data_IF_075426155021
#
_entry.id   IF_075426155021
#
_cell.length_a   1.000
_cell.length_b   1.000
_cell.length_c   1.000
_cell.angle_alpha   90.00
_cell.angle_beta   90.00
_cell.angle_gamma   90.00
#
_symmetry.space_group_name_H-M   'P 1'
#
loop_
_entity.id
_entity.type
_entity.pdbx_description
1 polymer ?
#
# COMPACT_ATOMS: atom_id res chain seq x y z
N UNK A 1 0.48 22.41 0.19
CA UNK A 1 -1.10 21.93 1.11
C UNK A 1 -0.92 21.20 1.60
N UNK A 2 -0.27 19.78 0.93
CA UNK A 2 -0.24 18.57 1.80
C UNK A 2 -0.11 18.61 3.69
N UNK A 3 1.33 19.38 3.83
CA UNK A 3 1.82 19.28 5.07
C UNK A 3 1.03 20.16 5.85
N UNK A 4 0.24 21.30 5.30
CA UNK A 4 -0.79 21.97 6.11
C UNK A 4 -2.09 21.38 6.49
N UNK A 5 -2.08 20.85 5.54
CA UNK A 5 -3.44 19.76 5.99
C UNK A 5 -3.46 18.60 6.77
N UNK A 6 -2.09 17.59 6.72
CA UNK A 6 -1.65 16.80 7.77
C UNK A 6 -1.44 17.51 8.97
N UNK A 7 -1.32 18.62 9.09
CA UNK A 7 -1.13 19.47 10.84
C UNK A 7 -2.49 19.39 11.41
N UNK A 8 -3.26 20.50 10.39
CA UNK A 8 -4.38 21.02 10.56
C UNK A 8 -5.53 20.06 10.62
N UNK A 9 -5.42 18.91 10.20
CA UNK A 9 -6.72 18.18 10.01
C UNK A 9 -6.54 16.62 11.23
N UNK A 10 -5.20 16.41 11.07
CA UNK A 10 -5.04 15.11 11.80
C UNK A 10 -3.60 15.22 13.02
N UNK A 11 -3.18 16.65 13.26
CA UNK A 11 -2.21 16.87 14.09
C UNK A 11 -0.85 16.33 13.92
N UNK A 12 -0.67 15.95 12.43
CA UNK A 12 0.37 14.74 11.54
C UNK A 12 1.25 16.03 11.88
N UNK A 13 3.06 15.79 12.12
CA UNK A 13 4.18 16.21 12.16
C UNK A 13 4.55 16.29 10.74
N UNK A 14 4.47 17.48 9.85
CA UNK A 14 5.11 17.94 8.84
C UNK A 14 6.43 16.84 8.26
N UNK A 15 7.29 16.58 9.30
CA UNK A 15 8.54 16.28 8.89
C UNK A 15 8.57 14.59 8.46
N UNK A 16 7.41 13.81 8.94
CA UNK A 16 6.94 12.85 8.46
C UNK A 16 6.55 12.41 7.31
N UNK A 17 6.01 13.27 7.05
CA UNK A 17 4.72 13.36 5.52
C UNK A 17 6.09 13.93 4.56
N UNK A 18 7.08 14.32 4.65
CA UNK A 18 8.02 14.83 3.77
C UNK A 18 8.67 13.39 2.77
N UNK A 19 8.74 12.41 3.07
CA UNK A 19 9.20 11.24 2.54
C UNK A 19 8.02 10.85 1.52
N UNK A 20 6.26 10.74 2.50
CA UNK A 20 5.32 10.04 1.18
C UNK A 20 4.92 11.21 0.37
N UNK A 21 5.31 12.57 0.65
CA UNK A 21 4.76 13.88 -0.25
C UNK A 21 5.71 13.48 -1.57
N UNK A 22 7.09 13.59 -1.37
CA UNK A 22 8.54 13.56 -2.47
C UNK A 22 8.57 12.02 -2.95
N UNK A 23 7.86 10.81 -2.64
CA UNK A 23 8.11 10.05 -2.95
C UNK A 23 6.56 10.00 -3.74
N UNK A 24 5.48 10.78 -3.86
CA UNK A 24 3.88 10.85 -4.32
C UNK A 24 4.28 11.74 -4.92
N UNK A 25 5.14 12.59 -5.41
CA UNK A 25 5.72 13.85 -6.73
C UNK A 25 6.33 12.61 -7.78
N UNK A 26 6.91 11.28 -7.34
CA UNK A 26 7.16 9.99 -8.78
C UNK A 26 6.01 9.85 -9.65
N UNK A 27 4.72 9.88 -8.58
CA UNK A 27 3.70 9.50 -9.29
C UNK A 27 3.03 9.93 -10.79
N UNK A 28 3.79 11.49 -11.26
CA UNK A 28 2.94 12.40 -11.95
C UNK A 28 4.37 13.16 -12.97
N UNK A 29 3.90 13.49 -14.08
CA UNK A 29 4.33 14.01 -14.48
C UNK A 29 4.97 15.61 -14.67
N UNK A 30 3.91 16.23 -13.78
CA UNK A 30 3.91 17.76 -13.33
C UNK A 30 5.15 18.08 -12.40
N UNK A 31 5.47 19.17 -12.34
CA UNK A 31 6.26 19.02 -11.69
C UNK A 31 6.84 19.75 -10.64
N UNK A 32 5.69 19.78 -9.44
CA UNK A 32 5.70 20.34 -8.14
C UNK A 32 4.35 19.95 -7.63
N UNK A 33 3.34 19.02 -8.19
CA UNK A 33 1.96 18.76 -7.65
C UNK A 33 1.24 17.80 -8.44
N UNK A 34 0.97 17.67 -7.45
CA UNK A 34 -0.03 15.49 -7.60
C UNK A 34 -1.35 15.84 -7.95
N UNK A 35 -2.03 14.52 -8.27
CA UNK A 35 -3.35 14.44 -8.28
C UNK A 35 -3.81 13.79 -7.02
N UNK A 36 -5.21 13.84 -6.29
CA UNK A 36 -4.93 12.33 -5.84
C UNK A 36 -5.19 11.02 -6.51
N UNK A 37 -5.51 10.85 -7.89
CA UNK A 37 -6.09 9.77 -8.73
C UNK A 37 -4.28 9.40 -9.09
N UNK A 38 -3.40 10.42 -9.26
CA UNK A 38 -1.96 10.29 -9.35
C UNK A 38 -1.41 9.24 -8.60
N UNK A 39 -1.84 9.07 -7.54
CA UNK A 39 -1.36 8.25 -6.37
C UNK A 39 -1.51 6.92 -6.05
N UNK A 40 -2.35 6.50 -7.28
CA UNK A 40 -2.66 5.40 -7.42
C UNK A 40 -1.41 3.91 -8.53
N UNK A 41 -0.90 5.27 -8.84
CA UNK A 41 0.25 4.62 -9.53
C UNK A 41 0.50 3.47 -9.20
N UNK A 42 0.66 1.87 -9.26
CA UNK A 42 1.18 0.56 -8.89
C UNK A 42 2.53 0.95 -8.87
N UNK A 43 3.31 0.34 -7.54
CA UNK A 43 4.67 0.53 -7.05
C UNK A 43 5.50 1.37 -6.87
N UNK A 44 4.50 2.56 -6.87
CA UNK A 44 5.61 3.98 -6.24
C UNK A 44 4.84 3.52 -4.95
N UNK A 45 4.40 4.42 -4.73
CA UNK A 45 3.22 4.12 -3.17
C UNK A 45 2.32 2.98 -3.01
N UNK A 46 1.51 3.55 -4.06
CA UNK A 46 0.46 2.01 -4.21
C UNK A 46 0.98 0.98 -4.15
N UNK A 47 0.81 -0.36 -3.36
CA UNK A 47 0.97 -1.48 -3.20
C UNK A 47 0.09 -2.54 -2.55
N UNK A 48 0.56 -3.63 -3.52
CA UNK A 48 -0.73 -5.15 -3.01
C UNK A 48 -1.03 -5.61 -1.87
N UNK A 49 -1.58 -6.03 -1.31
CA UNK A 49 -1.64 -6.53 -0.03
C UNK A 49 -2.80 -5.09 0.81
N UNK A 50 -3.30 -4.52 0.37
CA UNK A 50 -3.62 -3.33 0.82
C UNK A 50 -4.94 -3.57 2.05
N UNK A 51 -5.32 -2.79 2.80
CA UNK A 51 -6.01 -3.09 4.46
C UNK A 51 -7.15 -2.97 3.40
N UNK A 52 -8.11 -1.94 2.20
CA UNK A 52 -9.39 -1.43 2.26
C UNK A 52 -9.41 -1.75 0.48
N UNK A 53 -8.37 -2.30 -0.17
CA UNK A 53 -8.41 -1.75 -1.96
C UNK A 53 -7.87 -3.23 -2.14
N UNK A 54 -8.19 -3.33 -3.29
CA UNK A 54 -8.14 -4.63 -4.34
C UNK A 54 -6.74 -4.48 -4.81
N UNK A 55 -6.11 -5.71 -4.99
CA UNK A 55 -4.35 -5.84 -5.84
C UNK A 55 -4.62 -5.38 -7.09
N UNK A 56 -3.21 -4.65 -7.46
CA UNK A 56 -3.68 -3.80 -8.94
C UNK A 56 -3.83 -5.20 -10.14
N UNK A 57 -3.22 -6.44 -9.97
CA UNK A 57 -3.61 -7.25 -10.97
C UNK A 57 -5.26 -8.00 -10.61
N UNK A 58 -5.65 -8.11 -9.60
CA UNK A 58 -6.93 -8.48 -9.15
C UNK A 58 -7.78 -7.94 -8.72
N UNK A 59 -7.95 -6.56 -8.71
CA UNK A 59 -8.89 -5.60 -9.04
C UNK A 59 -8.53 -3.82 -9.27
N UNK A 60 -9.54 -3.48 -8.71
CA UNK A 60 -8.92 -2.14 -8.83
C UNK A 60 -8.89 -1.21 -7.44
N UNK A 61 -7.78 -0.60 -8.04
CA UNK A 61 -6.20 -0.56 -6.84
C UNK A 61 -6.65 1.10 -5.99
N UNK A 62 -7.74 1.68 -6.83
CA UNK A 62 -7.71 2.94 -5.59
C UNK A 62 -9.12 3.03 -5.27
N UNK A 63 -9.90 2.58 -4.99
CA UNK A 63 -11.34 2.35 -3.98
C UNK A 63 -11.88 1.54 -2.98
N UNK A 64 -12.70 1.88 -2.45
CA UNK A 64 -13.06 1.37 -1.06
C UNK A 64 -13.52 0.12 -1.47
N UNK A 65 -12.87 -0.80 -1.24
CA UNK A 65 -13.81 -2.27 -1.31
C UNK A 65 -13.69 -2.67 0.23
N UNK A 66 -15.32 -2.88 0.46
CA UNK A 66 -16.03 -3.33 1.48
C UNK A 66 -15.53 -5.14 2.22
N UNK A 67 -15.81 -5.65 1.26
CA UNK A 67 -14.92 -7.11 1.10
C UNK A 67 -14.02 -7.57 1.49
N UNK A 68 -12.85 -6.57 1.14
CA UNK A 68 -11.45 -6.15 1.72
C UNK A 68 -11.33 -6.35 3.28
N UNK A 69 -12.06 -4.64 3.37
CA UNK A 69 -11.87 -4.07 4.68
C UNK A 69 -12.67 -5.09 5.40
N UNK A 70 -14.08 -5.92 5.64
CA UNK A 70 -14.40 -7.04 6.34
C UNK A 70 -13.03 -7.74 7.25
N UNK A 71 -11.75 -7.56 6.71
CA UNK A 71 -10.65 -8.41 7.29
C UNK A 71 -10.36 -7.70 8.31
N UNK A 72 -10.20 -6.32 8.50
CA UNK A 72 -10.02 -5.24 9.38
C UNK A 72 -11.35 -5.61 10.57
N UNK A 73 -12.41 -4.90 9.89
CA UNK A 73 -13.47 -5.20 10.94
C UNK A 73 -13.72 -6.62 11.76
N UNK A 74 -13.30 -7.33 11.43
CA UNK A 74 -13.29 -8.86 12.23
C UNK A 74 -12.12 -8.86 12.86
N UNK A 75 -11.13 -8.37 13.07
CA UNK A 75 -10.09 -8.44 13.33
C UNK A 75 -9.75 -8.52 15.05
N UNK A 76 -10.43 -7.81 15.50
CA UNK A 76 -10.57 -8.13 17.02
C UNK A 76 -11.40 -8.29 18.23
N UNK A 77 -12.10 -9.27 17.82
CA UNK A 77 -13.27 -9.49 18.02
C UNK A 77 -13.44 -9.40 19.95
N UNK A 78 -14.81 -9.25 20.27
CA UNK A 78 -14.68 -9.06 21.68
C UNK A 78 -14.41 -7.42 22.29
N UNK A 79 -13.87 -7.11 21.87
CA UNK A 79 -13.86 -5.42 21.86
C UNK A 79 -14.25 -4.41 20.50
N UNK A 80 -14.29 -3.23 20.78
CA UNK A 80 -14.70 -2.00 20.08
C UNK A 80 -14.00 -1.46 19.37
N UNK A 81 -12.69 -1.36 19.15
CA UNK A 81 -11.26 -1.19 18.66
C UNK A 81 -10.33 -1.97 18.26
N UNK A 82 -10.00 -1.04 17.38
CA UNK A 82 -8.59 -1.84 16.25
C UNK A 82 -7.38 -1.63 17.35
N UNK A 83 -6.76 -2.18 17.19
CA UNK A 83 -5.59 -2.46 17.92
C UNK A 83 -3.97 -2.82 17.27
N UNK A 84 -2.71 -2.31 17.52
CA UNK A 84 -1.58 -2.67 16.76
C UNK A 84 -1.44 -4.34 16.65
N UNK A 85 -2.13 -4.87 17.63
CA UNK A 85 -2.02 -6.95 17.58
C UNK A 85 -2.56 -6.62 16.17
N UNK A 86 -4.45 -6.47 16.43
CA UNK A 86 -5.28 -7.14 15.46
C UNK A 86 -4.80 -6.57 14.10
N UNK A 87 -4.54 -5.22 13.90
CA UNK A 87 -4.30 -4.72 12.50
C UNK A 87 -3.15 -5.40 11.79
N UNK A 88 -2.18 -5.99 12.59
CA UNK A 88 -0.71 -6.58 12.34
C UNK A 88 -0.80 -8.18 11.81
N UNK A 89 -2.15 -8.76 12.51
CA UNK A 89 -2.29 -9.90 12.01
C UNK A 89 -3.18 -9.51 10.67
N UNK A 90 -4.29 -8.79 10.42
CA UNK A 90 -4.67 -8.29 8.89
C UNK A 90 -4.09 -8.00 8.22
N UNK A 91 -2.94 -6.94 8.52
CA UNK A 91 -1.45 -7.45 7.61
C UNK A 91 -0.77 -8.59 6.89
N UNK A 92 -0.53 -9.29 8.16
CA UNK A 92 -0.27 -10.44 7.74
C UNK A 92 -0.90 -11.80 6.83
N UNK A 93 -2.53 -11.80 7.05
CA UNK A 93 -3.39 -12.25 6.73
C UNK A 93 -3.38 -11.78 4.84
N UNK A 94 -3.11 -10.56 4.77
CA UNK A 94 -3.80 -10.41 3.56
C UNK A 94 -2.62 -10.41 2.72
N UNK A 95 -1.30 -10.09 3.26
CA UNK A 95 -0.17 -10.88 2.24
C UNK A 95 -0.27 -12.01 2.03
N UNK A 96 -0.99 -12.95 2.96
CA UNK A 96 -1.15 -14.52 2.47
C UNK A 96 -2.17 -14.56 1.16
N UNK A 97 -2.89 -14.12 1.19
CA UNK A 97 -3.99 -14.00 0.63
C UNK A 97 -3.81 -13.82 -0.92
N UNK A 98 -3.07 -12.17 -1.13
CA UNK A 98 -2.09 -11.83 -1.95
C UNK A 98 -1.52 -12.55 -2.66
N UNK A 99 -0.23 -13.60 -1.61
CA UNK A 99 0.77 -14.75 -2.63
C UNK A 99 0.15 -15.18 -3.24
N UNK A 100 -1.37 -15.84 -2.10
CA UNK A 100 -2.62 -17.15 -3.30
C UNK A 100 -3.19 -16.75 -4.37
N UNK A 101 -3.33 -15.40 -4.58
CA UNK A 101 -3.94 -14.98 -5.34
C UNK A 101 -3.43 -14.52 -6.72
N UNK A 102 -2.62 -13.83 -6.52
CA UNK A 102 -1.45 -12.98 -7.28
C UNK A 102 -0.85 -13.40 -8.18
N UNK A 103 -0.23 -13.82 -9.05
CA UNK A 103 1.00 -14.81 -9.40
C UNK A 103 1.94 -13.94 -9.30
N UNK A 104 1.74 -12.34 -9.88
CA UNK A 104 3.18 -11.91 -10.11
C UNK A 104 3.62 -11.35 -8.69
N UNK A 105 3.14 -11.72 -7.37
CA UNK A 105 3.43 -11.45 -5.96
C UNK A 105 4.88 -12.24 -5.87
N UNK A 106 4.67 -13.89 -6.42
CA UNK A 106 5.80 -15.02 -6.24
C UNK A 106 6.79 -14.55 -7.05
N UNK A 107 6.76 -13.77 -8.06
CA UNK A 107 7.85 -13.48 -9.18
C UNK A 107 9.16 -12.73 -8.45
N UNK A 108 8.36 -11.25 -7.75
CA UNK A 108 8.83 -10.31 -7.04
C UNK A 108 9.75 -11.24 -5.67
N UNK A 109 8.78 -12.01 -5.00
CA UNK A 109 9.49 -12.56 -3.75
C UNK A 109 10.11 -13.99 -3.43
N UNK A 110 10.27 -15.05 -4.78
CA UNK A 110 11.02 -15.79 -4.81
C UNK A 110 12.18 -15.42 -5.32
N UNK A 111 12.65 -14.79 -5.93
CA UNK A 111 13.75 -14.04 -6.21
C UNK A 111 14.87 -13.58 -5.40
N UNK A 112 14.19 -13.62 -3.93
CA UNK A 112 15.06 -13.03 -3.09
C UNK A 112 15.79 -14.86 -2.24
N UNK A 113 15.35 -15.74 -2.73
CA UNK A 113 15.59 -16.90 -2.22
C UNK A 113 17.04 -17.21 -2.94
N UNK A 114 17.56 -16.88 -4.40
CA UNK A 114 18.42 -17.63 -4.85
C UNK A 114 19.82 -15.78 -4.85
N UNK A 115 20.25 -15.53 -3.55
CA UNK A 115 21.46 -15.35 -3.19
C UNK A 115 22.28 -13.92 -3.68
N UNK A 116 21.71 -13.04 -4.52
CA UNK A 116 21.86 -11.76 -4.34
C UNK A 116 21.15 -10.91 -3.82
N UNK A 117 21.54 -9.70 -3.32
CA UNK A 117 20.40 -8.59 -2.86
C UNK A 117 20.14 -7.39 -4.26
N UNK A 118 19.62 -7.86 -5.05
CA UNK A 118 18.95 -7.12 -5.91
C UNK A 118 17.31 -6.41 -5.72
N UNK A 119 17.51 -5.41 -4.82
CA UNK A 119 16.10 -4.62 -5.17
C UNK A 119 15.68 -4.68 -6.32
N UNK A 120 14.49 -5.48 -6.50
CA UNK A 120 13.42 -5.63 -7.43
C UNK A 120 13.30 -4.59 -8.07
N UNK A 121 13.98 -3.80 -8.90
CA UNK A 121 13.91 -2.18 -9.73
C UNK A 121 12.47 -2.84 -10.50
N UNK A 122 11.43 -1.42 -10.54
CA UNK A 122 10.26 -1.80 -11.76
C UNK A 122 10.33 -2.16 -12.97
N UNK A 123 11.63 -2.21 -13.40
CA UNK A 123 11.71 -2.60 -14.82
C UNK A 123 11.89 -4.52 -14.99
N UNK A 124 12.01 -5.15 -14.11
CA UNK A 124 12.16 -6.59 -14.35
C UNK A 124 10.80 -7.36 -14.25
N UNK A 125 9.60 -6.46 -13.28
CA UNK A 125 8.55 -7.73 -13.87
C UNK A 125 7.70 -6.74 -14.89
N UNK A 126 8.34 -6.51 -15.50
CA UNK A 126 7.39 -5.20 -16.92
C UNK A 126 7.84 -6.05 -18.25
N UNK A 127 8.23 -7.55 -18.76
CA UNK A 127 8.64 -8.24 -19.78
C UNK A 127 7.57 -9.62 -19.55
#
# INVERSE_FOLDING_TARGET
>A
MIFNAGLEGFNVDPSILILSAKVGLLTTEAPDSVTLDDLKLHGTIEHDASLPRSDYLLGYNLHFNETIYTTLTQSNPGVDYFNATSVGQVQKQRLADDTLANPRYHQCHQGVHDTHPRVCALSECDG
#
